data_IF_778588128950
#
_entry.id   IF_778588128950
#
_cell.length_a   1.000
_cell.length_b   1.000
_cell.length_c   1.000
_cell.angle_alpha   90.00
_cell.angle_beta   90.00
_cell.angle_gamma   90.00
#
_symmetry.space_group_name_H-M   'P 1'
#
loop_
_entity.id
_entity.type
_entity.pdbx_description
1 polymer ?
#
# COMPACT_ATOMS: atom_id res chain seq x y z
N UNK A 1 13.74 -34.81 28.19
CA UNK A 1 12.97 -35.43 27.50
C UNK A 1 12.99 -35.08 26.14
N UNK A 2 13.12 -36.38 25.32
CA UNK A 2 13.27 -35.76 24.10
C UNK A 2 11.67 -34.92 23.11
N UNK A 3 12.64 -33.81 22.43
CA UNK A 3 11.29 -33.16 21.63
C UNK A 3 10.46 -33.93 20.91
N UNK A 4 8.94 -33.21 21.07
CA UNK A 4 7.82 -33.87 20.79
C UNK A 4 7.62 -33.90 19.56
N UNK A 5 6.54 -34.67 18.37
CA UNK A 5 7.00 -34.64 17.11
C UNK A 5 6.29 -33.18 16.79
N UNK A 6 5.23 -32.26 17.15
CA UNK A 6 5.10 -31.30 17.21
C UNK A 6 6.63 -30.22 17.05
N UNK A 7 7.43 -30.11 17.89
CA UNK A 7 8.48 -29.60 17.99
C UNK A 7 9.41 -29.77 17.12
N UNK A 8 9.46 -31.22 16.98
CA UNK A 8 10.33 -31.64 15.64
C UNK A 8 10.23 -31.11 14.19
N UNK A 9 8.49 -30.81 14.26
CA UNK A 9 8.08 -30.62 12.90
C UNK A 9 8.02 -29.12 13.00
N UNK A 10 8.24 -28.41 14.00
CA UNK A 10 8.03 -26.89 13.76
C UNK A 10 9.77 -26.11 13.98
N UNK A 11 10.36 -27.16 14.15
CA UNK A 11 12.07 -27.12 13.94
C UNK A 11 12.45 -27.24 12.37
N UNK A 12 11.82 -28.08 11.66
CA UNK A 12 12.01 -28.13 10.34
C UNK A 12 11.10 -27.74 9.35
N UNK A 13 10.08 -27.11 9.99
CA UNK A 13 8.98 -25.86 9.16
C UNK A 13 10.57 -24.86 9.24
N UNK A 14 11.26 -24.19 10.42
CA UNK A 14 12.22 -22.82 10.78
C UNK A 14 13.29 -23.04 9.81
N UNK A 15 13.98 -24.54 10.46
CA UNK A 15 15.38 -24.82 10.06
C UNK A 15 15.61 -25.12 8.53
N UNK A 16 14.66 -26.16 7.68
CA UNK A 16 15.14 -26.68 6.67
C UNK A 16 15.50 -28.11 7.46
N UNK A 17 15.81 -28.21 7.98
CA UNK A 17 16.69 -29.64 8.32
C UNK A 17 15.70 -30.73 9.59
N UNK A 18 15.96 -31.64 8.97
CA UNK A 18 15.09 -32.83 9.81
C UNK A 18 15.75 -33.40 11.48
N UNK A 19 15.43 -33.28 12.52
CA UNK A 19 15.83 -33.47 13.93
C UNK A 19 15.32 -34.44 14.58
N UNK A 20 14.58 -35.57 13.73
CA UNK A 20 13.82 -36.52 14.18
C UNK A 20 14.98 -37.61 14.66
N UNK A 21 16.10 -37.75 14.23
CA UNK A 21 17.56 -38.71 14.25
C UNK A 21 18.43 -38.08 15.13
N UNK A 22 18.10 -36.50 15.55
CA UNK A 22 19.01 -36.21 16.10
C UNK A 22 19.37 -36.12 17.73
N UNK A 23 18.23 -36.91 18.51
CA UNK A 23 18.34 -37.14 20.07
C UNK A 23 18.30 -35.48 20.41
N UNK A 24 17.24 -34.53 20.10
CA UNK A 24 17.06 -33.28 20.75
C UNK A 24 16.28 -33.18 21.59
N UNK A 25 16.98 -32.69 22.88
CA UNK A 25 16.01 -32.62 24.13
C UNK A 25 14.52 -31.69 23.61
N UNK A 26 13.93 -31.65 24.67
CA UNK A 26 13.00 -30.67 24.41
C UNK A 26 13.03 -29.61 25.08
N UNK A 27 13.74 -28.87 25.68
CA UNK A 27 14.26 -28.00 26.43
C UNK A 27 14.80 -27.30 25.50
N UNK A 28 15.90 -27.70 24.42
CA UNK A 28 16.76 -27.11 23.18
C UNK A 28 15.67 -26.92 22.05
N UNK A 29 14.88 -27.82 21.81
CA UNK A 29 14.36 -27.68 20.89
C UNK A 29 13.09 -26.38 20.85
N UNK A 30 12.62 -26.21 22.47
CA UNK A 30 11.71 -25.13 22.73
C UNK A 30 12.69 -23.96 22.93
N UNK A 31 13.76 -23.95 23.24
CA UNK A 31 14.93 -22.79 23.07
C UNK A 31 15.01 -22.23 21.68
N UNK A 32 15.33 -23.39 20.39
CA UNK A 32 15.90 -23.02 19.36
C UNK A 32 14.54 -22.42 18.78
N UNK A 33 13.01 -23.06 18.81
CA UNK A 33 11.81 -21.97 18.60
C UNK A 33 11.44 -21.02 18.89
N UNK A 34 11.84 -20.61 20.59
CA UNK A 34 11.95 -19.56 20.78
C UNK A 34 12.58 -18.30 20.71
N UNK A 35 13.72 -18.88 19.76
CA UNK A 35 14.58 -17.93 19.53
C UNK A 35 14.55 -17.36 18.28
N UNK A 36 13.95 -18.61 17.35
CA UNK A 36 13.45 -18.33 15.91
C UNK A 36 12.42 -17.55 16.47
N UNK A 37 11.74 -17.34 17.34
CA UNK A 37 10.45 -16.90 17.58
C UNK A 37 10.27 -15.28 18.16
N UNK A 38 11.66 -14.82 18.52
CA UNK A 38 11.93 -13.39 19.01
C UNK A 38 12.23 -12.91 17.30
N UNK A 39 13.27 -13.63 16.15
CA UNK A 39 13.11 -12.96 15.52
C UNK A 39 12.04 -13.36 14.19
N UNK A 40 11.14 -13.60 14.62
CA UNK A 40 9.78 -14.10 13.78
C UNK A 40 9.33 -12.39 13.24
N UNK A 41 9.47 -12.76 11.87
CA UNK A 41 8.47 -10.94 11.96
C UNK A 41 7.22 -10.96 11.77
N UNK A 42 6.38 -11.73 12.40
CA UNK A 42 5.13 -11.80 12.75
C UNK A 42 3.88 -11.31 13.84
N UNK A 43 5.45 -11.04 14.68
CA UNK A 43 5.05 -10.23 16.08
C UNK A 43 4.34 -9.17 15.83
N UNK A 44 3.28 -8.53 16.33
CA UNK A 44 2.55 -7.64 16.37
C UNK A 44 3.65 -5.83 16.65
N UNK A 45 4.87 -6.21 17.32
CA UNK A 45 5.75 -5.19 17.50
C UNK A 45 6.82 -5.45 16.09
N UNK A 46 7.49 -6.29 15.60
CA UNK A 46 7.80 -6.48 14.34
C UNK A 46 7.09 -5.79 13.29
N UNK A 47 5.61 -6.44 13.02
CA UNK A 47 5.07 -5.62 12.30
C UNK A 47 5.05 -4.43 12.18
N UNK A 48 4.69 -3.56 14.01
CA UNK A 48 4.81 -2.41 13.83
C UNK A 48 5.86 -1.90 13.47
N UNK A 49 7.27 -2.25 13.59
CA UNK A 49 8.29 -2.11 13.05
C UNK A 49 8.77 -1.90 11.47
N UNK A 50 8.29 -3.07 10.82
CA UNK A 50 7.70 -2.89 9.77
C UNK A 50 7.01 -2.03 8.40
N UNK A 51 6.11 -1.71 9.56
CA UNK A 51 5.21 -0.71 8.58
C UNK A 51 6.04 0.56 8.49
N UNK A 52 6.57 1.28 9.65
CA UNK A 52 7.51 2.03 9.39
C UNK A 52 8.57 1.91 8.53
N UNK A 53 9.42 0.86 8.75
CA UNK A 53 10.26 0.68 7.35
C UNK A 53 9.63 1.00 5.86
N UNK A 54 8.29 0.28 5.91
CA UNK A 54 7.83 0.19 4.37
C UNK A 54 7.07 1.85 3.89
N UNK A 55 7.18 2.55 5.13
CA UNK A 55 6.56 4.37 4.74
C UNK A 55 7.74 4.95 4.96
N UNK A 56 8.84 4.42 5.75
CA UNK A 56 10.21 5.40 5.31
C UNK A 56 10.53 5.02 3.91
N UNK A 57 10.73 3.67 3.17
CA UNK A 57 11.22 3.44 1.65
C UNK A 57 10.25 4.14 1.36
N UNK A 58 9.03 4.46 1.64
CA UNK A 58 8.06 5.39 0.34
C UNK A 58 8.29 6.82 0.52
N UNK A 59 8.89 6.99 1.83
CA UNK A 59 9.24 8.78 1.95
C UNK A 59 10.74 8.98 1.18
N UNK A 60 11.42 7.84 1.04
CA UNK A 60 12.86 7.84 0.40
C UNK A 60 12.45 7.74 -1.21
N UNK A 61 11.57 7.17 -1.25
CA UNK A 61 10.54 7.35 -2.59
C UNK A 61 9.96 8.42 -2.93
N UNK A 62 9.69 9.51 -2.00
CA UNK A 62 8.89 10.67 -2.62
C UNK A 62 8.70 11.17 -3.95
N UNK A 63 10.31 11.62 -4.22
CA UNK A 63 10.56 12.76 -5.74
C UNK A 63 9.75 11.52 -6.70
N UNK A 64 10.22 10.19 -6.77
CA UNK A 64 9.12 9.69 -7.84
C UNK A 64 8.11 9.43 -7.58
N UNK A 65 7.38 9.39 -6.58
CA UNK A 65 6.09 9.57 -6.58
C UNK A 65 5.15 10.83 -6.95
N UNK A 66 5.92 11.71 -6.54
CA UNK A 66 6.09 13.06 -6.83
C UNK A 66 5.99 13.35 -7.85
N UNK A 67 7.18 12.65 -8.90
CA UNK A 67 7.00 12.48 -10.25
C UNK A 67 5.73 12.26 -11.17
N UNK A 68 5.29 11.05 -10.64
CA UNK A 68 4.24 10.28 -11.35
C UNK A 68 3.04 10.97 -11.58
N UNK A 69 2.96 11.87 -10.28
CA UNK A 69 1.75 12.50 -10.02
C UNK A 69 1.58 13.97 -10.62
N UNK A 70 2.92 14.60 -10.50
CA UNK A 70 2.39 16.06 -11.57
C UNK A 70 2.38 15.51 -12.90
N UNK A 71 3.46 14.25 -13.54
CA UNK A 71 2.81 13.72 -15.12
C UNK A 71 1.68 13.16 -15.33
N UNK A 72 1.29 12.71 -14.10
CA UNK A 72 -0.32 11.87 -14.36
C UNK A 72 -1.13 13.43 -14.72
N UNK A 73 -0.81 14.61 -13.67
CA UNK A 73 -1.25 15.92 -13.98
C UNK A 73 -1.02 17.09 -14.94
N UNK A 74 0.02 16.45 -15.94
CA UNK A 74 0.08 17.09 -16.84
C UNK A 74 -0.67 17.17 -18.25
N UNK A 75 -2.20 16.38 -17.93
CA UNK A 75 -2.77 16.11 -19.12
C UNK A 75 -4.36 15.86 -18.83
N UNK A 76 -4.81 16.77 -19.60
CA UNK A 76 -4.92 17.68 -20.62
C UNK A 76 -6.74 18.19 -21.03
N UNK A 77 -7.17 18.18 -20.69
CA UNK A 77 -9.16 18.41 -21.27
C UNK A 77 -9.60 19.27 -20.20
N UNK A 78 -10.11 20.26 -20.83
CA UNK A 78 -11.25 21.43 -19.80
C UNK A 78 -12.51 21.53 -20.81
N UNK A 79 -13.55 20.37 -19.87
CA UNK A 79 -14.98 20.83 -20.78
C UNK A 79 -15.51 21.61 -19.76
N UNK A 80 -16.01 22.76 -20.83
CA UNK A 80 -16.97 24.12 -20.63
C UNK A 80 -18.80 23.46 -20.64
N UNK A 81 -19.18 23.32 -19.72
CA UNK A 81 -20.14 23.56 -19.60
C UNK A 81 -21.57 24.70 -19.94
N UNK A 82 -22.04 25.36 -20.85
CA UNK A 82 -23.10 26.19 -20.42
C UNK A 82 -24.33 25.72 -20.01
N UNK A 83 -24.74 26.16 -18.98
CA UNK A 83 -26.45 25.66 -18.32
C UNK A 83 -26.65 27.24 -18.15
N UNK A 84 -28.00 27.31 -18.14
CA UNK A 84 -29.10 28.33 -17.48
C UNK A 84 -29.51 28.27 -15.91
N UNK A 85 -28.85 30.05 -15.10
CA UNK A 85 -29.29 29.86 -14.11
C UNK A 85 -30.73 30.63 -14.58
N UNK A 86 -31.68 30.91 -13.48
CA UNK A 86 -33.08 31.57 -12.80
C UNK A 86 -32.38 32.70 -11.89
N UNK A 87 -32.77 33.90 -12.41
CA UNK A 87 -32.45 34.84 -11.24
C UNK A 87 -33.50 34.93 -10.28
N UNK A 88 -33.64 35.45 -8.77
CA UNK A 88 -34.96 35.99 -8.53
C UNK A 88 -35.52 36.38 -9.41
N UNK A 89 -35.64 36.99 -10.09
CA UNK A 89 -36.55 37.97 -11.13
C UNK A 89 -36.95 37.17 -12.07
N UNK A 90 -37.07 35.99 -12.13
CA UNK A 90 -36.92 34.96 -13.00
C UNK A 90 -36.22 35.59 -15.05
N UNK A 91 -35.28 35.72 -14.65
CA UNK A 91 -34.25 36.43 -16.18
C UNK A 91 -33.68 34.85 -15.92
N UNK A 92 -33.01 34.44 -17.15
CA UNK A 92 -32.57 33.24 -17.89
C UNK A 92 -30.93 33.97 -17.83
N UNK A 93 -29.54 33.23 -17.20
CA UNK A 93 -28.33 33.98 -17.66
C UNK A 93 -27.76 32.88 -17.86
N UNK A 94 -26.66 32.63 -18.53
CA UNK A 94 -26.05 31.73 -18.94
C UNK A 94 -24.89 31.28 -18.19
N UNK A 95 -24.09 30.72 -17.31
CA UNK A 95 -23.34 30.33 -16.43
C UNK A 95 -22.74 29.04 -16.88
N UNK A 96 -20.95 29.43 -17.26
CA UNK A 96 -20.06 28.34 -17.38
C UNK A 96 -19.76 27.75 -16.80
N UNK A 97 -19.45 26.57 -16.50
CA UNK A 97 -18.39 25.47 -15.56
C UNK A 97 -17.74 24.84 -16.54
N UNK A 98 -16.50 24.66 -16.10
CA UNK A 98 -15.52 24.26 -16.22
C UNK A 98 -15.25 22.91 -15.54
N UNK A 99 -14.87 21.26 -16.29
CA UNK A 99 -14.73 20.47 -15.87
C UNK A 99 -13.03 20.06 -16.44
N UNK A 100 -12.44 20.13 -15.29
CA UNK A 100 -11.19 20.01 -15.75
C UNK A 100 -10.89 18.32 -15.75
N UNK A 101 -10.54 17.95 -16.17
CA UNK A 101 -10.15 16.05 -16.57
C UNK A 101 -8.38 16.17 -16.21
N UNK A 102 -8.08 15.67 -14.63
CA UNK A 102 -6.71 14.97 -14.58
C UNK A 102 -6.23 13.63 -14.49
N UNK A 103 -5.56 13.29 -15.20
CA UNK A 103 -4.67 11.75 -14.83
C UNK A 103 -5.92 11.00 -15.56
N UNK A 104 -5.22 9.72 -15.15
CA UNK A 104 -5.84 8.11 -15.52
C UNK A 104 -6.89 7.76 -14.86
N UNK A 105 -8.14 6.99 -15.09
CA UNK A 105 -9.25 6.92 -15.06
C UNK A 105 -9.44 6.18 -13.37
N UNK A 106 -10.76 6.12 -12.71
CA UNK A 106 -11.30 5.32 -11.35
C UNK A 106 -10.57 4.01 -11.55
N UNK A 107 -10.46 3.11 -10.70
CA UNK A 107 -10.43 1.48 -10.73
C UNK A 107 -10.15 1.08 -9.11
N UNK A 108 -9.56 -0.13 -9.58
CA UNK A 108 -9.14 -0.96 -8.55
C UNK A 108 -7.81 -1.40 -8.79
N UNK A 109 -6.87 -1.54 -7.27
CA UNK A 109 -5.65 -2.08 -7.30
C UNK A 109 -5.08 -3.20 -6.06
N UNK A 110 -4.86 -4.20 -6.62
CA UNK A 110 -5.08 -5.21 -5.36
C UNK A 110 -3.64 -6.23 -5.10
N UNK A 111 -3.59 -6.50 -4.16
CA UNK A 111 -1.96 -7.79 -4.63
C UNK A 111 -2.58 -8.87 -4.41
N UNK A 112 -2.24 -9.53 -5.33
CA UNK A 112 -2.31 -11.32 -5.57
C UNK A 112 -1.19 -11.93 -4.93
N UNK A 113 -1.32 -12.66 -3.75
CA UNK A 113 -0.58 -13.36 -3.28
C UNK A 113 -1.23 -15.07 -2.44
N UNK A 114 -0.11 -15.66 -2.31
CA UNK A 114 -0.98 -17.22 -1.48
C UNK A 114 -1.18 -16.85 -0.31
N UNK A 115 -2.55 -16.78 -0.63
CA UNK A 115 -3.48 -16.96 0.87
C UNK A 115 -3.49 -17.99 2.06
N UNK A 116 -2.50 -19.43 1.85
CA UNK A 116 -2.28 -19.81 2.84
C UNK A 116 -0.98 -19.54 3.30
N UNK A 117 -0.24 -18.41 3.14
CA UNK A 117 0.68 -18.22 3.72
C UNK A 117 0.26 -17.48 5.00
N UNK A 118 0.26 -17.31 6.01
CA UNK A 118 -0.18 -16.45 6.82
C UNK A 118 0.92 -15.11 6.98
N UNK A 119 1.88 -15.53 6.74
CA UNK A 119 2.99 -14.19 6.68
C UNK A 119 2.38 -13.27 5.45
N UNK A 120 2.38 -13.38 4.26
CA UNK A 120 1.76 -12.48 3.15
C UNK A 120 0.26 -12.17 3.80
N UNK A 121 -0.32 -12.42 4.19
CA UNK A 121 -1.70 -12.13 4.94
C UNK A 121 -1.49 -10.87 5.70
N UNK A 122 -0.37 -11.29 6.99
CA UNK A 122 0.08 -10.04 7.78
C UNK A 122 0.73 -8.95 7.13
N UNK A 123 1.17 -9.07 5.44
CA UNK A 123 1.64 -8.32 4.80
C UNK A 123 0.54 -7.74 3.72
N UNK A 124 -0.15 -7.86 3.66
CA UNK A 124 -1.21 -7.57 2.54
C UNK A 124 -2.68 -7.88 2.62
N UNK A 125 -3.41 -8.30 3.35
CA UNK A 125 -4.43 -8.75 3.99
C UNK A 125 -5.25 -7.38 3.72
N UNK A 126 -6.33 -6.67 3.03
CA UNK A 126 -6.70 -6.02 3.19
C UNK A 126 -7.94 -5.72 4.74
N UNK A 127 -8.94 -6.93 5.16
CA UNK A 127 -9.39 -7.09 6.02
C UNK A 127 -8.64 -7.44 7.61
N UNK A 128 -7.40 -7.69 7.49
CA UNK A 128 -6.17 -7.95 8.46
C UNK A 128 -5.38 -6.19 8.81
N UNK A 129 -5.96 -5.13 9.04
CA UNK A 129 -5.18 -4.17 9.11
C UNK A 129 -3.53 -4.36 8.61
N UNK A 130 -3.42 -4.80 7.42
CA UNK A 130 -1.98 -4.90 7.32
C UNK A 130 -0.99 -4.24 7.01
N UNK A 131 0.39 -4.27 7.16
CA UNK A 131 1.22 -3.66 7.13
C UNK A 131 1.46 -2.78 5.82
N UNK A 132 1.38 -3.55 4.74
CA UNK A 132 1.33 -2.61 3.47
C UNK A 132 0.07 -1.16 3.11
N UNK A 133 -0.88 -1.93 3.68
CA UNK A 133 -2.09 -0.72 3.76
C UNK A 133 -2.16 0.18 4.48
N UNK A 134 -1.48 0.31 6.09
CA UNK A 134 -1.18 1.10 7.15
C UNK A 134 -0.02 2.11 6.41
N UNK A 135 0.87 1.50 6.14
CA UNK A 135 2.09 2.26 5.76
C UNK A 135 1.83 3.27 4.45
N UNK A 136 1.40 2.73 3.21
CA UNK A 136 0.77 3.49 2.00
C UNK A 136 -0.30 4.62 2.52
N UNK A 137 -0.94 4.45 3.75
CA UNK A 137 -2.67 5.42 4.07
C UNK A 137 -1.84 6.46 4.32
N UNK A 138 -0.46 5.89 5.64
CA UNK A 138 0.16 6.97 6.23
C UNK A 138 0.91 7.85 5.22
N UNK A 139 1.35 7.25 4.34
CA UNK A 139 2.57 7.63 3.75
C UNK A 139 1.81 8.90 2.42
N UNK A 140 0.14 8.08 2.00
CA UNK A 140 -0.75 9.47 1.38
C UNK A 140 -0.82 10.45 2.02
N UNK A 141 -1.33 10.48 3.69
CA UNK A 141 -1.44 11.71 4.46
C UNK A 141 -0.28 12.33 4.40
N UNK A 142 1.00 11.83 4.62
CA UNK A 142 2.24 12.71 4.30
C UNK A 142 2.11 13.24 3.31
N UNK A 143 2.12 12.78 2.01
CA UNK A 143 2.56 13.51 0.69
C UNK A 143 1.46 14.34 0.61
N UNK A 144 -0.16 14.50 0.99
CA UNK A 144 -0.90 15.54 0.70
C UNK A 144 -0.87 16.52 1.84
N UNK A 145 0.08 16.45 2.56
CA UNK A 145 0.85 17.46 4.01
C UNK A 145 2.37 18.10 3.60
N UNK A 146 2.61 17.43 2.31
CA UNK A 146 4.04 18.20 1.98
C UNK A 146 4.01 18.58 0.44
N UNK A 147 3.22 18.08 -0.60
CA UNK A 147 2.48 18.96 -1.56
C UNK A 147 2.38 20.41 -1.60
N UNK A 148 3.19 20.46 -2.49
CA UNK A 148 3.39 22.30 -2.45
C UNK A 148 1.75 23.13 -2.68
N UNK A 149 1.90 24.08 -1.82
CA UNK A 149 0.81 24.59 -1.70
C UNK A 149 0.13 25.15 -2.93
N UNK A 150 1.00 25.68 -3.45
CA UNK A 150 0.02 26.44 -4.70
C UNK A 150 -0.79 25.22 -5.39
N UNK A 151 0.29 24.55 -5.90
CA UNK A 151 -0.32 23.23 -6.07
C UNK A 151 -2.03 22.49 -5.59
N UNK A 152 -1.56 22.28 -4.27
CA UNK A 152 -2.99 22.12 -3.70
C UNK A 152 -4.00 23.05 -3.30
N UNK A 153 -3.69 24.22 -3.49
CA UNK A 153 -4.79 25.50 -3.94
C UNK A 153 -5.30 25.33 -5.24
N UNK A 154 -4.46 24.80 -6.50
CA UNK A 154 -4.61 25.26 -7.42
C UNK A 154 -6.21 23.93 -7.23
N UNK A 155 -5.52 22.70 -7.18
CA UNK A 155 -6.06 21.37 -7.26
C UNK A 155 -7.87 21.88 -6.39
N UNK A 156 -7.94 22.35 -5.41
CA UNK A 156 -8.77 22.86 -4.89
C UNK A 156 -10.24 23.43 -5.23
N UNK A 157 -9.23 24.26 -6.28
CA UNK A 157 -9.83 25.43 -6.68
C UNK A 157 -10.63 25.05 -8.16
N UNK A 158 -9.95 24.15 -8.87
CA UNK A 158 -10.65 22.98 -10.15
C UNK A 158 -11.54 22.10 -9.79
N UNK A 159 -11.76 22.24 -8.49
CA UNK A 159 -12.91 20.80 -8.32
C UNK A 159 -12.17 19.53 -7.93
N UNK A 160 -11.01 19.61 -7.73
CA UNK A 160 -10.46 17.75 -8.34
C UNK A 160 -9.25 18.39 -7.03
N UNK A 161 -9.52 17.67 -5.55
CA UNK A 161 -8.78 17.55 -4.53
C UNK A 161 -7.38 16.99 -4.96
N UNK A 162 -6.17 17.25 -4.51
CA UNK A 162 -5.18 16.57 -4.11
C UNK A 162 -5.37 14.89 -3.04
N UNK A 163 -6.17 15.22 -2.63
CA UNK A 163 -6.84 14.38 -1.50
C UNK A 163 -7.66 12.70 -2.41
N UNK A 164 -8.32 13.11 -3.34
CA UNK A 164 -9.19 12.72 -4.46
C UNK A 164 -8.38 12.20 -5.49
N UNK A 165 -6.96 12.82 -5.93
CA UNK A 165 -6.17 12.34 -6.53
C UNK A 165 -5.52 11.01 -6.40
N UNK A 166 -4.93 11.16 -4.97
CA UNK A 166 -4.07 10.44 -4.51
C UNK A 166 -5.05 8.99 -4.16
N UNK A 167 -6.52 8.79 -4.06
CA UNK A 167 -7.07 8.17 -3.90
C UNK A 167 -7.93 7.08 -4.56
N UNK A 168 -7.76 7.89 -5.91
CA UNK A 168 -8.26 7.30 -7.05
C UNK A 168 -7.97 7.34 -8.31
N UNK A 169 -6.80 7.71 -8.89
CA UNK A 169 -6.12 8.23 -9.75
C UNK A 169 -5.24 6.25 -9.35
N UNK A 170 -5.81 5.43 -10.82
CA UNK A 170 -4.64 4.01 -10.58
C UNK A 170 -3.57 4.34 -11.05
N UNK A 171 -2.99 4.75 -11.62
CA UNK A 171 -1.36 5.07 -12.09
C UNK A 171 -0.85 5.45 -10.56
N UNK A 172 -0.70 6.22 -10.13
CA UNK A 172 -0.55 6.85 -8.90
C UNK A 172 -0.31 5.58 -8.17
N UNK A 173 -1.87 5.05 -7.69
CA UNK A 173 -2.02 4.27 -6.54
C UNK A 173 -1.35 2.94 -6.92
N UNK A 174 -1.22 2.61 -8.24
CA UNK A 174 -0.66 1.25 -8.63
C UNK A 174 0.85 1.26 -8.77
N UNK A 175 1.68 2.89 -8.74
CA UNK A 175 2.75 2.58 -8.55
C UNK A 175 3.01 2.68 -7.61
N UNK A 176 2.87 2.98 -6.16
CA UNK A 176 2.70 3.24 -4.69
C UNK A 176 3.09 1.90 -4.48
N UNK A 177 1.85 0.97 -4.57
CA UNK A 177 1.57 -0.43 -4.34
C UNK A 177 2.74 -1.03 -4.58
N UNK A 178 3.10 -0.87 -6.18
CA UNK A 178 4.40 -1.72 -6.51
C UNK A 178 5.39 -1.24 -6.09
N UNK A 179 5.78 -0.02 -5.21
CA UNK A 179 6.75 0.48 -4.54
C UNK A 179 7.21 -0.26 -3.58
N UNK A 180 5.86 -0.27 -2.56
CA UNK A 180 5.53 -0.82 -1.44
C UNK A 180 5.91 -2.47 -1.38
N UNK A 181 5.20 -3.43 -2.34
CA UNK A 181 5.28 -4.83 -2.52
C UNK A 181 6.65 -5.27 -2.92
N UNK A 182 7.15 -4.13 -4.13
CA UNK A 182 8.85 -4.87 -4.45
C UNK A 182 9.64 -4.71 -3.26
N UNK A 183 9.52 -3.48 -2.31
CA UNK A 183 10.42 -3.53 -1.06
C UNK A 183 10.13 -5.16 -0.50
N UNK A 184 9.14 -4.91 -0.38
CA UNK A 184 8.50 -6.48 0.91
C UNK A 184 8.77 -7.70 -0.26
N UNK A 185 9.02 -7.99 -1.56
CA UNK A 185 9.36 -9.36 -2.39
C UNK A 185 10.61 -8.89 -2.46
N UNK A 186 11.36 -7.91 -2.50
CA UNK A 186 13.13 -8.11 -2.81
C UNK A 186 13.36 -8.66 -0.88
N UNK A 187 12.87 -7.86 0.04
CA UNK A 187 13.27 -7.72 1.54
C UNK A 187 13.18 -9.49 1.77
N UNK A 188 12.18 -9.99 1.83
CA UNK A 188 11.83 -11.14 2.38
C UNK A 188 11.41 -12.60 1.18
N UNK A 189 12.35 -12.29 -0.05
CA UNK A 189 12.52 -12.85 -1.17
C UNK A 189 10.69 -13.74 -1.14
N UNK A 190 9.34 -12.89 -1.66
CA UNK A 190 8.07 -13.52 -1.14
C UNK A 190 8.13 -14.38 -2.91
N UNK A 191 7.60 -15.12 -2.95
CA UNK A 191 7.05 -15.80 -4.25
C UNK A 191 5.69 -15.56 -4.30
N UNK A 192 5.29 -15.94 -5.64
CA UNK A 192 3.76 -15.34 -6.66
C UNK A 192 3.25 -14.47 -5.50
N UNK A 193 3.64 -13.20 -5.53
CA UNK A 193 3.43 -12.14 -4.62
C UNK A 193 3.27 -10.70 -6.24
N UNK A 194 2.61 -10.01 -6.85
CA UNK A 194 2.00 -9.37 -7.81
C UNK A 194 0.97 -8.12 -7.34
N UNK A 195 1.02 -7.16 -8.10
CA UNK A 195 0.18 -6.04 -7.68
C UNK A 195 -0.87 -6.10 -9.11
N UNK A 196 -2.19 -6.17 -9.07
CA UNK A 196 -2.85 -5.93 -9.97
C UNK A 196 -3.52 -4.76 -10.00
N UNK A 197 -4.32 -4.54 -11.25
CA UNK A 197 -5.29 -3.12 -11.18
C UNK A 197 -5.98 -3.16 -12.49
N UNK A 198 -6.97 -2.81 -12.23
CA UNK A 198 -8.34 -2.94 -13.52
C UNK A 198 -8.56 -1.28 -13.30
N UNK A 199 -9.00 -0.84 -14.35
CA UNK A 199 -9.04 0.44 -14.59
C UNK A 199 -10.31 0.77 -15.07
N UNK A 200 -11.38 1.44 -15.03
CA UNK A 200 -12.82 1.16 -15.69
C UNK A 200 -12.66 2.63 -17.10
#
# INVERSE_FOLDING_TARGET
MLATKKQLFALYCITGKDYRESGISKEDASKIIAESQKNNPRTPKALALLEKEVYEYLIANHDKILGVFNKEMSIESILTQEYYELSSEGESHPVKQNFAFFGSGCGVSWVEYDKRSNFCKSLFDREGNAVMHNAISRYKTYFINHIDRKIYNYFKSVGFPVEATMGQNMVINDFIMNLAVGYLVDKFKLKKVRVKTVID
#
